data_IF_299085718794
#
_entry.id   IF_299085718794
#
_cell.length_a   1.000
_cell.length_b   1.000
_cell.length_c   1.000
_cell.angle_alpha   90.00
_cell.angle_beta   90.00
_cell.angle_gamma   90.00
#
_symmetry.space_group_name_H-M   'P 1'
#
loop_
_entity.id
_entity.type
_entity.pdbx_description
1 polymer ?
#
# COMPACT_ATOMS: atom_id res chain seq x y z
N UNK A 1 -10.35 2.79 -3.53
CA UNK A 1 -11.54 3.53 -4.68
C UNK A 1 -12.07 2.67 -5.28
N UNK A 2 -13.59 2.31 -5.55
CA UNK A 2 -14.03 1.29 -6.56
C UNK A 2 -14.60 2.17 -7.27
N UNK A 3 -14.87 1.85 -8.27
CA UNK A 3 -15.83 2.37 -9.66
C UNK A 3 -16.30 1.39 -10.48
N UNK A 4 -17.24 1.74 -11.70
CA UNK A 4 -17.65 0.80 -12.09
C UNK A 4 -17.45 1.22 -13.45
N UNK A 5 -17.47 0.93 -14.90
CA UNK A 5 -17.57 1.35 -15.62
C UNK A 5 -18.45 1.37 -16.10
N UNK A 6 -19.41 2.49 -17.01
CA UNK A 6 -20.24 2.51 -18.36
C UNK A 6 -20.29 3.68 -18.99
N UNK A 7 -20.92 3.38 -19.93
CA UNK A 7 -20.89 5.04 -20.57
C UNK A 7 -19.13 5.32 -21.10
N UNK A 8 -18.75 4.57 -21.39
CA UNK A 8 -17.06 4.84 -21.59
C UNK A 8 -16.44 6.11 -21.00
N UNK A 9 -16.89 5.74 -19.06
CA UNK A 9 -16.29 6.78 -18.14
C UNK A 9 -16.75 5.62 -16.80
N UNK A 10 -15.38 5.41 -16.01
CA UNK A 10 -15.23 4.80 -14.86
C UNK A 10 -16.48 5.93 -13.59
N UNK A 11 -17.60 4.96 -13.31
CA UNK A 11 -18.27 5.89 -11.88
C UNK A 11 -17.72 6.06 -10.94
N UNK A 12 -17.39 6.43 -9.80
CA UNK A 12 -16.85 6.55 -8.51
C UNK A 12 -18.37 6.57 -7.65
N UNK A 13 -18.13 5.21 -6.50
CA UNK A 13 -19.11 4.92 -5.58
C UNK A 13 -18.83 6.32 -4.58
N UNK A 14 -17.72 6.70 -4.51
CA UNK A 14 -17.93 7.94 -3.77
C UNK A 14 -16.80 8.88 -4.21
N UNK A 15 -17.05 10.04 -3.55
CA UNK A 15 -16.45 11.25 -4.50
C UNK A 15 -15.04 11.53 -3.81
N UNK A 16 -13.92 11.52 -4.26
CA UNK A 16 -12.65 11.36 -3.93
C UNK A 16 -11.80 12.57 -4.58
N UNK A 17 -10.88 13.44 -3.72
CA UNK A 17 -10.35 13.95 -4.79
C UNK A 17 -9.18 14.06 -5.82
N UNK A 18 -10.01 13.39 -6.99
CA UNK A 18 -9.48 12.91 -8.21
C UNK A 18 -8.88 13.88 -8.81
N UNK A 19 -7.75 14.05 -9.38
CA UNK A 19 -7.52 15.05 -11.02
C UNK A 19 -6.84 14.24 -12.01
N UNK A 20 -7.38 14.88 -13.24
CA UNK A 20 -7.21 14.75 -14.23
C UNK A 20 -4.79 14.83 -14.04
N UNK A 21 -4.29 13.57 -14.88
CA UNK A 21 -2.95 13.31 -14.35
C UNK A 21 -2.29 12.55 -13.34
N UNK A 22 -3.68 11.97 -12.91
CA UNK A 22 -3.22 11.14 -11.68
C UNK A 22 -3.19 9.89 -11.78
N UNK A 23 -1.97 9.38 -11.17
CA UNK A 23 -1.52 8.00 -11.42
C UNK A 23 -2.57 6.82 -10.78
N UNK A 24 -3.41 5.99 -10.65
CA UNK A 24 -4.12 4.96 -9.76
C UNK A 24 -3.44 3.77 -10.27
N UNK A 25 -3.28 2.91 -9.07
CA UNK A 25 -3.30 1.62 -9.38
C UNK A 25 -4.57 0.18 -9.41
N UNK A 26 -4.29 -0.20 -10.31
CA UNK A 26 -5.35 -1.57 -10.36
C UNK A 26 -5.43 -2.57 -9.38
N UNK A 27 -6.19 -2.24 -8.02
CA UNK A 27 -5.84 -2.77 -6.74
C UNK A 27 -6.67 -4.79 -7.50
N UNK A 28 -8.17 -4.19 -7.66
CA UNK A 28 -8.79 -5.61 -8.13
C UNK A 28 -10.01 -5.05 -8.94
N UNK A 29 -10.28 -6.38 -9.75
CA UNK A 29 -11.26 -6.44 -10.92
C UNK A 29 -12.04 -6.74 -10.67
N UNK A 30 -13.83 -7.22 -10.98
CA UNK A 30 -14.51 -8.11 -11.19
C UNK A 30 -14.34 -8.99 -12.56
N UNK A 31 -13.71 -8.99 -13.58
CA UNK A 31 -13.46 -9.24 -14.79
C UNK A 31 -12.38 -9.87 -14.88
N UNK A 32 -12.24 -11.14 -15.67
CA UNK A 32 -11.16 -11.75 -15.94
C UNK A 32 -10.20 -11.53 -17.33
N UNK A 33 -8.90 -10.82 -16.96
CA UNK A 33 -8.04 -10.26 -17.74
C UNK A 33 -6.84 -11.50 -17.61
N UNK A 34 -6.17 -10.81 -18.30
CA UNK A 34 -4.70 -12.21 -18.83
C UNK A 34 -3.41 -11.03 -18.30
N UNK A 35 -3.81 -9.87 -18.90
CA UNK A 35 -2.69 -8.62 -18.15
C UNK A 35 -3.22 -7.60 -18.11
N UNK A 36 -3.11 -6.87 -16.96
CA UNK A 36 -3.72 -5.30 -16.76
C UNK A 36 -2.28 -4.40 -16.37
N UNK A 37 -2.32 -3.55 -17.09
CA UNK A 37 -1.01 -2.63 -16.78
C UNK A 37 -1.17 -1.96 -15.28
N UNK A 38 -0.61 -1.91 -14.38
CA UNK A 38 -0.28 -1.96 -13.25
C UNK A 38 -0.42 -0.57 -12.67
N UNK A 39 -0.32 0.44 -13.38
CA UNK A 39 -0.61 1.86 -13.14
C UNK A 39 -1.25 2.63 -14.62
N UNK A 40 -2.31 3.04 -14.04
CA UNK A 40 -3.33 3.90 -15.32
C UNK A 40 -3.36 5.28 -14.75
N UNK A 41 -3.12 6.06 -15.54
CA UNK A 41 -3.36 7.39 -15.19
C UNK A 41 -4.51 8.02 -16.03
N UNK A 42 -5.49 9.08 -15.19
CA UNK A 42 -6.51 9.68 -15.24
C UNK A 42 -6.26 11.02 -16.21
N UNK A 43 -6.96 10.87 -17.24
CA UNK A 43 -6.89 11.37 -18.50
C UNK A 43 -8.10 12.48 -18.39
N UNK A 44 -9.14 12.25 -18.18
CA UNK A 44 -10.18 13.19 -18.12
C UNK A 44 -11.18 13.12 -16.15
N UNK A 45 -11.71 14.01 -15.83
CA UNK A 45 -12.38 14.16 -14.60
C UNK A 45 -13.91 14.41 -14.99
N UNK A 46 -14.50 13.85 -14.37
CA UNK A 46 -16.04 14.41 -14.15
C UNK A 46 -16.80 14.25 -12.51
N UNK A 47 -17.77 15.02 -12.43
CA UNK A 47 -18.93 15.23 -11.41
C UNK A 47 -18.98 13.46 -11.22
N UNK A 48 -18.22 13.23 -10.25
CA UNK A 48 -18.49 11.78 -9.70
C UNK A 48 -18.03 11.00 -10.67
N UNK A 49 -17.02 11.14 -11.73
CA UNK A 49 -16.43 10.45 -13.14
C UNK A 49 -15.23 10.29 -13.36
N UNK A 50 -14.44 9.57 -13.63
CA UNK A 50 -13.36 10.03 -14.53
C UNK A 50 -13.58 8.74 -16.06
N UNK A 51 -12.03 9.50 -16.41
CA UNK A 51 -11.68 8.68 -17.54
C UNK A 51 -10.09 7.85 -17.52
N UNK A 52 -10.00 6.80 -18.29
CA UNK A 52 -8.53 6.32 -18.46
C UNK A 52 -7.89 6.51 -19.63
N UNK A 53 -6.76 6.22 -20.26
CA UNK A 53 -6.25 6.47 -21.77
C UNK A 53 -7.22 5.34 -22.61
N UNK A 54 -7.38 5.54 -23.36
CA UNK A 54 -8.15 5.01 -24.54
C UNK A 54 -8.20 3.29 -24.44
N UNK A 55 -6.90 2.87 -24.92
CA UNK A 55 -6.12 1.91 -24.80
C UNK A 55 -6.47 1.20 -23.72
N UNK A 56 -6.04 1.76 -22.19
CA UNK A 56 -6.91 1.48 -21.05
C UNK A 56 -8.13 0.76 -21.03
N UNK A 57 -8.92 1.95 -20.98
CA UNK A 57 -10.95 1.93 -21.36
C UNK A 57 -11.06 0.73 -22.25
N UNK A 58 -10.30 0.22 -23.21
CA UNK A 58 -10.76 -1.09 -24.09
C UNK A 58 -10.32 -2.20 -23.47
N UNK A 59 -9.83 -2.62 -22.76
CA UNK A 59 -9.71 -3.24 -21.42
C UNK A 59 -10.62 -3.77 -20.74
N UNK A 60 -11.57 -2.83 -20.39
CA UNK A 60 -12.72 -3.27 -19.43
C UNK A 60 -13.79 -3.35 -20.28
N UNK A 61 -14.86 -4.29 -19.67
CA UNK A 61 -16.21 -4.91 -20.01
C UNK A 61 -16.99 -3.60 -19.29
N UNK A 62 -18.47 -3.57 -19.83
CA UNK A 62 -19.55 -2.44 -19.50
C UNK A 62 -19.86 -3.13 -18.41
N UNK A 63 -20.06 -2.18 -17.16
CA UNK A 63 -20.36 -2.54 -15.83
C UNK A 63 -19.39 -3.42 -14.68
N UNK A 64 -18.19 -3.40 -15.61
CA UNK A 64 -17.34 -3.78 -14.33
C UNK A 64 -16.83 -3.14 -13.41
N UNK A 65 -17.08 -3.63 -12.43
CA UNK A 65 -16.44 -3.38 -11.00
C UNK A 65 -14.77 -3.46 -10.79
N UNK A 66 -14.22 -1.96 -10.92
CA UNK A 66 -12.32 -1.73 -10.07
C UNK A 66 -12.24 -1.21 -9.57
N UNK A 67 -11.45 -1.60 -8.35
CA UNK A 67 -10.73 -1.01 -7.62
C UNK A 67 -9.50 -0.33 -7.75
N UNK A 68 -9.18 0.63 -7.51
CA UNK A 68 -8.04 1.56 -7.30
C UNK A 68 -7.71 1.93 -6.67
N UNK A 69 -6.29 1.73 -6.43
CA UNK A 69 -5.37 2.44 -5.46
C UNK A 69 -5.13 3.52 -5.57
N UNK A 70 -4.62 4.95 -4.76
CA UNK A 70 -4.02 5.84 -5.04
C UNK A 70 -2.62 5.49 -4.44
N UNK A 71 -1.50 5.90 -4.61
CA UNK A 71 -0.32 6.04 -3.77
C UNK A 71 -0.09 7.57 -3.08
N UNK A 72 -0.18 7.84 -1.94
CA UNK A 72 0.13 8.87 -1.31
C UNK A 72 1.50 8.74 -0.97
N UNK A 73 2.68 9.65 -1.17
CA UNK A 73 4.11 9.65 -0.25
C UNK A 73 3.64 9.78 1.08
N UNK A 74 4.41 9.12 1.57
CA UNK A 74 4.84 8.54 2.90
C UNK A 74 5.95 9.61 2.89
N UNK A 75 5.44 10.23 4.61
CA UNK A 75 6.63 10.83 4.97
C UNK A 75 8.13 9.95 5.25
N UNK A 76 9.03 10.92 4.35
CA UNK A 76 10.67 9.94 5.14
C UNK A 76 10.23 9.17 6.11
N UNK A 77 10.94 7.85 6.45
CA UNK A 77 11.47 7.27 7.75
C UNK A 77 12.70 7.75 7.87
N UNK A 78 12.91 8.43 9.37
CA UNK A 78 14.56 8.48 9.31
C UNK A 78 15.30 6.98 9.41
N UNK A 79 14.91 6.20 9.34
CA UNK A 79 15.58 4.82 9.40
C UNK A 79 14.27 3.66 9.19
N UNK A 80 14.80 3.00 7.88
CA UNK A 80 14.51 2.11 7.51
C UNK A 80 14.81 0.43 7.68
N UNK A 81 14.40 -0.58 8.31
CA UNK A 81 15.22 -1.90 8.47
C UNK A 81 14.23 -2.76 7.38
N UNK A 82 14.65 -3.31 6.74
CA UNK A 82 14.28 -4.73 5.41
C UNK A 82 14.72 -5.82 6.26
N UNK A 83 13.78 -6.82 6.47
CA UNK A 83 13.99 -8.60 6.99
C UNK A 83 13.63 -8.90 5.98
N UNK A 84 13.93 -10.45 6.00
CA UNK A 84 12.86 -12.06 5.44
C UNK A 84 13.03 -12.67 5.90
N UNK A 85 11.71 -13.65 6.68
CA UNK A 85 11.64 -14.31 7.44
C UNK A 85 11.20 -15.60 6.50
N UNK A 86 11.80 -16.90 6.76
CA UNK A 86 10.63 -17.85 6.20
C UNK A 86 9.93 -18.42 6.77
N UNK A 87 8.93 -18.99 6.50
CA UNK A 87 8.25 -20.02 7.08
C UNK A 87 7.68 -20.75 6.58
N UNK A 88 8.36 -22.16 7.56
CA UNK A 88 8.57 -23.57 7.35
C UNK A 88 7.33 -24.23 7.92
N UNK A 89 7.10 -25.60 6.96
CA UNK A 89 5.72 -26.34 7.60
C UNK A 89 5.96 -27.40 8.34
N UNK A 90 7.47 -27.96 7.89
CA UNK A 90 7.50 -29.00 8.65
C UNK A 90 8.97 -29.27 8.76
N UNK A 91 9.83 -28.69 9.32
CA UNK A 91 11.18 -28.32 9.47
C UNK A 91 12.16 -29.39 10.59
N UNK A 92 13.15 -29.79 10.21
CA UNK A 92 13.52 -30.81 11.09
C UNK A 92 14.62 -31.85 11.17
N UNK A 93 15.15 -32.32 12.23
CA UNK A 93 16.21 -33.32 11.70
C UNK A 93 15.34 -34.98 11.59
N UNK A 94 16.32 -35.58 10.61
CA UNK A 94 15.93 -37.45 10.63
C UNK A 94 16.59 -37.60 11.48
N UNK A 95 15.93 -39.36 11.38
CA UNK A 95 16.82 -40.03 12.92
C UNK A 95 18.44 -40.19 12.36
N UNK A 96 18.80 -39.95 10.74
CA UNK A 96 19.94 -39.12 10.66
C UNK A 96 20.92 -38.45 11.63
N UNK A 97 20.25 -37.71 11.75
CA UNK A 97 20.72 -36.14 12.05
C UNK A 97 21.01 -35.19 11.01
N UNK A 98 20.86 -35.37 9.81
CA UNK A 98 20.66 -33.91 8.75
C UNK A 98 19.08 -33.30 8.90
N UNK A 99 19.06 -32.19 8.83
CA UNK A 99 18.27 -31.30 8.60
C UNK A 99 17.63 -30.98 7.36
N UNK A 100 16.54 -31.01 7.37
CA UNK A 100 15.56 -31.16 6.05
C UNK A 100 15.18 -29.77 6.46
N UNK A 101 14.31 -28.68 5.75
CA UNK A 101 13.77 -27.87 5.38
C UNK A 101 12.79 -27.91 4.57
N UNK A 102 11.08 -27.58 4.90
CA UNK A 102 10.13 -27.73 4.23
C UNK A 102 9.58 -26.05 4.35
N UNK A 103 10.29 -24.98 3.19
CA UNK A 103 10.07 -24.02 3.20
C UNK A 103 8.84 -23.51 2.44
N UNK A 104 7.61 -23.01 2.94
CA UNK A 104 6.38 -22.68 2.41
C UNK A 104 6.07 -21.44 1.46
N UNK A 105 6.91 -20.67 1.89
CA UNK A 105 7.04 -18.81 2.06
C UNK A 105 7.94 -18.36 2.35
N UNK A 106 8.56 -17.28 2.14
CA UNK A 106 9.00 -16.20 2.63
C UNK A 106 8.23 -14.53 2.25
N UNK A 107 8.30 -13.87 3.98
CA UNK A 107 7.80 -12.42 4.16
C UNK A 107 8.35 -11.60 4.34
N UNK A 108 8.34 -10.46 3.95
CA UNK A 108 8.79 -9.20 3.83
C UNK A 108 8.84 -8.49 5.25
N UNK A 109 9.73 -8.26 5.94
CA UNK A 109 9.05 -7.03 7.21
C UNK A 109 10.20 -5.88 7.21
N UNK A 110 9.16 -4.79 6.92
CA UNK A 110 10.00 -3.46 7.46
C UNK A 110 9.87 -2.59 8.61
N UNK A 111 10.50 -2.33 8.95
CA UNK A 111 10.88 -1.66 10.53
C UNK A 111 10.94 -0.41 10.24
N UNK A 112 10.19 0.68 10.10
CA UNK A 112 10.24 2.41 9.84
C UNK A 112 10.42 2.79 11.09
N UNK A 113 10.97 3.36 11.75
CA UNK A 113 10.93 4.84 12.45
C UNK A 113 11.16 6.26 12.03
N UNK A 114 10.23 6.94 12.73
CA UNK A 114 9.87 8.41 12.08
C UNK A 114 10.47 9.25 13.55
N UNK A 115 11.36 10.56 13.19
CA UNK A 115 11.88 11.21 14.64
C UNK A 115 10.87 12.38 15.13
N UNK A 116 10.84 13.75 15.07
CA UNK A 116 10.15 14.73 15.75
C UNK A 116 9.46 14.64 14.27
N UNK A 117 7.86 14.43 14.73
CA UNK A 117 6.66 14.86 13.65
C UNK A 117 5.33 15.92 14.28
N UNK A 118 5.34 16.59 13.34
CA UNK A 118 3.62 17.47 13.63
C UNK A 118 2.46 16.82 13.61
N UNK A 119 1.71 17.41 14.45
CA UNK A 119 0.14 16.59 14.24
C UNK A 119 -0.15 16.33 13.49
N UNK A 120 0.20 17.76 12.42
CA UNK A 120 -0.66 16.86 11.10
C UNK A 120 0.14 15.95 10.15
N UNK A 121 1.62 15.69 10.38
CA UNK A 121 2.00 14.53 9.60
C UNK A 121 2.03 12.96 10.75
N UNK A 122 1.97 13.08 11.77
CA UNK A 122 1.86 11.92 12.46
C UNK A 122 0.06 11.51 12.59
N UNK A 123 -0.83 12.33 12.14
CA UNK A 123 -2.21 12.26 11.85
C UNK A 123 -2.08 11.45 10.22
N UNK A 124 -1.55 12.23 9.58
CA UNK A 124 -1.45 11.63 8.00
C UNK A 124 -0.90 9.89 8.01
N UNK A 125 0.69 10.05 8.97
CA UNK A 125 0.78 8.46 8.80
C UNK A 125 -0.22 7.16 9.74
N UNK A 126 -0.52 7.61 10.54
CA UNK A 126 -1.57 6.62 10.99
C UNK A 126 -2.61 6.87 10.38
N UNK A 127 -3.23 7.56 10.11
CA UNK A 127 -4.72 7.51 8.77
C UNK A 127 -3.88 6.69 7.48
N UNK A 128 -3.18 6.57 7.38
CA UNK A 128 -2.47 5.59 5.83
C UNK A 128 -2.21 4.21 6.79
N UNK A 129 -2.24 3.85 7.48
CA UNK A 129 -1.87 2.93 8.42
C UNK A 129 -3.30 2.49 9.44
N UNK A 130 -4.62 2.76 8.95
CA UNK A 130 -5.88 2.61 9.59
C UNK A 130 -6.23 1.33 9.02
N UNK A 131 -6.26 1.06 7.88
CA UNK A 131 -6.55 0.11 6.74
C UNK A 131 -5.57 -1.37 7.47
N UNK A 132 -6.74 -2.85 7.18
CA UNK A 132 -6.51 -3.85 7.73
C UNK A 132 -5.08 -4.28 6.99
N UNK A 133 -5.11 -3.85 5.55
CA UNK A 133 -4.46 -4.26 4.56
C UNK A 133 -4.19 -2.99 3.89
N UNK A 134 -2.77 -2.79 3.44
CA UNK A 134 -3.01 -1.80 2.04
C UNK A 134 -1.47 -2.27 1.62
N UNK A 135 -1.44 -1.73 0.15
CA UNK A 135 -0.33 -1.62 -0.73
C UNK A 135 0.46 -1.02 -0.62
N UNK A 136 2.01 -1.08 -0.52
CA UNK A 136 3.45 -0.43 -0.01
C UNK A 136 3.80 -0.61 -0.94
N UNK A 137 4.37 0.50 -1.47
CA UNK A 137 5.66 0.49 -2.41
C UNK A 137 7.24 0.59 -1.64
N UNK A 138 7.94 -0.13 -1.91
CA UNK A 138 9.36 0.41 -0.63
C UNK A 138 10.37 -0.73 -1.88
N UNK A 139 12.07 0.04 -1.32
CA UNK A 139 13.15 -0.50 -1.70
C UNK A 139 13.20 -1.78 -1.13
N UNK A 140 13.44 -3.05 -2.21
CA UNK A 140 13.30 -4.08 -2.01
C UNK A 140 15.19 -4.31 -2.24
N UNK A 141 15.66 -4.93 -0.78
CA UNK A 141 17.10 -5.10 -1.08
C UNK A 141 17.35 -6.45 -1.38
N UNK A 142 16.53 -7.25 -1.49
CA UNK A 142 16.68 -8.43 -2.64
C UNK A 142 17.10 -8.49 -4.04
N UNK A 143 15.94 -7.75 -4.32
CA UNK A 143 16.10 -7.36 -6.05
C UNK A 143 17.05 -6.08 -6.33
N UNK A 144 17.36 -5.10 -5.52
CA UNK A 144 17.72 -3.71 -5.25
C UNK A 144 16.40 -2.57 -5.86
N UNK A 145 15.33 -2.98 -6.31
CA UNK A 145 14.34 -2.70 -7.58
C UNK A 145 13.20 -1.99 -6.12
N UNK A 146 12.41 -1.33 -6.60
CA UNK A 146 11.82 -1.10 -6.19
C UNK A 146 9.94 -2.02 -6.02
N UNK A 147 9.68 -2.34 -5.27
CA UNK A 147 8.58 -3.67 -5.20
C UNK A 147 6.67 -3.11 -4.33
N UNK A 148 6.28 -3.22 -4.74
CA UNK A 148 5.01 -3.05 -4.56
C UNK A 148 3.95 -4.71 -3.95
N UNK A 149 4.04 -4.58 -3.04
CA UNK A 149 3.13 -6.09 -2.27
C UNK A 149 1.96 -5.34 -1.08
N UNK A 150 1.52 -6.22 -0.66
CA UNK A 150 0.40 -5.92 0.56
C UNK A 150 0.68 -6.21 1.64
N UNK A 151 0.86 -5.05 2.50
CA UNK A 151 1.08 -5.07 4.28
C UNK A 151 0.32 -5.02 4.76
N UNK A 152 0.11 -5.27 6.03
CA UNK A 152 -0.23 -5.12 7.75
C UNK A 152 0.61 -4.69 8.81
N UNK A 153 0.00 -3.46 9.56
CA UNK A 153 0.70 -3.21 10.52
C UNK A 153 0.16 -3.43 11.74
N UNK A 154 1.05 -3.76 12.57
CA UNK A 154 0.88 -4.09 13.88
C UNK A 154 0.48 -3.19 15.40
N UNK A 155 1.01 -3.54 16.64
CA UNK A 155 0.48 -1.89 17.31
C UNK A 155 1.85 -1.09 16.64
N UNK A 156 0.77 -0.08 17.08
CA UNK A 156 1.76 1.33 16.58
C UNK A 156 1.77 2.42 18.19
N UNK A 157 3.00 2.38 18.27
CA UNK A 157 3.27 3.57 19.92
C UNK A 157 3.85 4.77 19.47
N UNK A 158 3.86 5.74 19.70
CA UNK A 158 4.42 7.16 19.80
C UNK A 158 4.28 7.98 20.97
N UNK A 159 5.26 8.58 21.88
CA UNK A 159 5.02 9.21 22.93
C UNK A 159 5.34 10.78 22.17
N UNK A 160 4.27 11.77 23.40
CA UNK A 160 4.15 13.00 23.00
C UNK A 160 5.54 13.63 23.34
N UNK A 161 5.85 14.63 22.35
CA UNK A 161 7.02 15.01 22.62
C UNK A 161 6.65 16.45 23.50
N UNK A 162 5.90 17.34 22.76
CA UNK A 162 5.35 18.23 24.12
C UNK A 162 4.09 19.28 23.13
N UNK A 163 3.85 19.97 23.76
CA UNK A 163 2.73 20.96 23.22
C UNK A 163 3.83 22.00 22.64
N UNK A 164 3.64 22.69 21.97
CA UNK A 164 3.50 23.87 21.59
C UNK A 164 2.97 25.05 22.03
N UNK A 165 2.95 26.45 22.27
CA UNK A 165 2.09 27.82 23.00
C UNK A 165 1.21 27.86 22.25
N UNK A 166 1.05 27.43 20.66
CA UNK A 166 -0.24 27.73 19.69
C UNK A 166 -0.94 26.72 19.77
N UNK A 167 -0.54 25.56 21.08
CA UNK A 167 -1.74 24.74 21.49
C UNK A 167 -1.27 23.11 20.29
N UNK A 168 -0.57 23.47 19.30
CA UNK A 168 -0.30 22.41 18.42
C UNK A 168 0.62 21.02 19.09
N UNK A 169 0.58 20.00 18.98
CA UNK A 169 1.51 18.86 18.96
C UNK A 169 2.18 18.50 18.77
N UNK A 170 3.61 18.06 19.05
CA UNK A 170 4.74 17.39 18.94
C UNK A 170 4.96 15.93 19.35
N UNK A 171 4.66 15.07 18.34
CA UNK A 171 5.04 13.54 18.70
C UNK A 171 6.68 13.26 18.54
N UNK A 172 7.30 12.25 18.89
CA UNK A 172 8.59 11.64 18.43
C UNK A 172 8.52 10.01 18.30
N UNK A 173 9.21 9.62 18.03
CA UNK A 173 10.03 8.21 17.95
C UNK A 173 8.74 7.33 17.71
N UNK A 174 7.63 7.49 16.51
CA UNK A 174 6.99 6.58 15.77
C UNK A 174 7.92 5.39 15.52
N UNK A 175 7.31 4.34 15.80
CA UNK A 175 8.10 3.02 15.19
C UNK A 175 6.69 1.89 14.97
N UNK A 176 6.76 1.80 13.32
CA UNK A 176 5.96 0.99 12.89
C UNK A 176 6.28 -0.34 11.92
N UNK A 177 5.92 -1.35 12.06
CA UNK A 177 6.46 -2.85 11.67
C UNK A 177 5.25 -3.45 10.53
N UNK A 178 5.71 -3.19 9.27
CA UNK A 178 5.05 -3.54 7.88
C UNK A 178 5.11 -4.68 7.40
N UNK A 179 4.63 -5.90 7.90
CA UNK A 179 4.41 -7.12 7.34
C UNK A 179 3.71 -7.83 6.24
N UNK A 180 4.55 -8.14 5.50
CA UNK A 180 4.09 -8.67 4.24
C UNK A 180 2.70 -10.03 4.74
N UNK A 181 1.62 -9.57 3.71
CA UNK A 181 0.38 -10.62 3.46
C UNK A 181 0.54 -12.01 3.11
#
# INVERSE_FOLDING_TARGET
MRASLSGGSFLLEASGDLAAGDVLVIVKTSGAHQELPEEVTVTERGDGSFKLESETMALFSEGEEVVFGYFTDLKDPQSLQWDISDLDGGSGRNQMGQYFRDRMTSKRTLTCSWGALSGDDMAGLLCMMEDVFFLLEYPDALTGERKRSEFYVGNRTTPMLRQKPDGSWMWQNLSATFTER
#
